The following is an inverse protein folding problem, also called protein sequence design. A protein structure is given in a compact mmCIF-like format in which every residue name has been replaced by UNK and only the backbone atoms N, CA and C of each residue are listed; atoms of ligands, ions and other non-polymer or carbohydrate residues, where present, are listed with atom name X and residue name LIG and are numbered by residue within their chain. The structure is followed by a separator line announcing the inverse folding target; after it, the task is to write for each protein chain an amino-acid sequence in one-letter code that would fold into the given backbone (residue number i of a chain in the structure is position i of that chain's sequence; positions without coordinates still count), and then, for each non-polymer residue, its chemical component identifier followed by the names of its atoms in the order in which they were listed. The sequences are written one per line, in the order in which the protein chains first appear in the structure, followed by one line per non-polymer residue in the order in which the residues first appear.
data_IF_025405660476
#
_entry.id   IF_025405660476
#
_cell.length_a   1.000
_cell.length_b   1.000
_cell.length_c   1.000
_cell.angle_alpha   90.00
_cell.angle_beta   90.00
_cell.angle_gamma   90.00
#
_symmetry.space_group_name_H-M   'P 1'
#
loop_
_entity.id
_entity.type
_entity.pdbx_description
1 polymer ?
#
# COMPACT_ATOMS: atom_id res chain seq x y z
N UNK A 1 -22.99 10.92 2.44
CA UNK A 1 -21.31 10.70 1.46
C UNK A 1 -20.55 11.62 1.51
N UNK A 2 -19.46 11.55 2.24
CA UNK A 2 -18.31 12.77 2.15
C UNK A 2 -17.74 12.05 0.42
N UNK A 3 -17.59 13.22 -0.14
CA UNK A 3 -16.91 12.65 -1.40
C UNK A 3 -15.36 11.91 -1.18
N UNK A 4 -14.96 11.11 -1.92
CA UNK A 4 -13.71 10.61 -2.27
C UNK A 4 -12.71 12.07 -2.46
N UNK A 5 -12.95 13.29 -2.22
CA UNK A 5 -12.42 14.38 -2.72
C UNK A 5 -11.59 14.79 -1.41
N UNK A 6 -12.32 14.51 0.05
CA UNK A 6 -11.33 15.29 1.26
C UNK A 6 -10.59 13.72 1.39
N UNK A 7 -10.95 13.21 1.39
CA UNK A 7 -9.29 11.90 1.53
C UNK A 7 -8.03 12.19 0.75
N UNK A 8 -8.14 12.77 -0.34
CA UNK A 8 -6.92 13.45 -1.33
C UNK A 8 -5.81 14.63 -0.65
N UNK A 9 -6.85 15.32 -0.12
CA UNK A 9 -6.46 16.60 0.67
C UNK A 9 -5.97 15.71 1.92
N UNK A 10 -5.96 15.26 2.54
CA UNK A 10 -5.66 14.91 3.64
C UNK A 10 -4.45 14.06 3.77
N UNK A 11 -3.64 13.54 2.76
CA UNK A 11 -3.03 12.54 2.43
C UNK A 11 -1.65 13.45 1.40
N UNK A 12 -1.94 14.31 0.92
CA UNK A 12 -1.21 15.34 0.51
C UNK A 12 0.22 16.11 1.73
N UNK A 13 -0.79 15.86 2.73
CA UNK A 13 0.46 16.49 3.93
C UNK A 13 1.72 15.78 4.08
N UNK A 14 1.29 14.32 3.45
CA UNK A 14 2.52 12.96 3.71
C UNK A 14 2.74 12.63 2.34
N UNK A 15 2.20 12.72 1.02
CA UNK A 15 2.79 12.70 0.25
C UNK A 15 3.28 13.83 -0.75
N UNK A 16 3.58 15.01 -0.30
CA UNK A 16 4.99 16.36 -0.62
C UNK A 16 6.19 16.13 0.01
N UNK A 17 6.83 15.03 0.58
CA UNK A 17 7.57 14.93 0.91
C UNK A 17 8.38 13.21 0.48
N UNK A 18 7.31 12.57 -0.04
CA UNK A 18 8.43 11.29 -0.76
C UNK A 18 8.89 11.74 -1.92
N UNK A 19 10.01 11.69 -1.85
CA UNK A 19 11.37 11.68 -3.21
C UNK A 19 11.12 10.67 -3.83
N UNK A 20 9.69 10.27 -4.90
CA UNK A 20 9.19 10.05 -5.81
C UNK A 20 8.98 11.51 -6.54
N UNK A 21 9.85 11.92 -7.16
CA UNK A 21 10.17 13.04 -7.91
C UNK A 21 9.09 13.25 -9.40
N UNK A 22 7.97 13.19 -8.76
CA UNK A 22 6.70 13.07 -9.83
C UNK A 22 5.68 14.44 -9.15
N UNK A 23 6.17 15.23 -10.31
CA UNK A 23 4.94 16.73 -10.11
C UNK A 23 3.80 16.05 -9.66
N UNK A 24 2.97 16.74 -8.70
CA UNK A 24 1.32 16.33 -8.89
C UNK A 24 0.62 16.81 -10.03
N UNK A 25 0.07 15.64 -10.98
CA UNK A 25 -0.44 16.08 -12.02
C UNK A 25 -1.69 16.45 -11.83
N UNK A 26 -1.95 18.06 -12.28
CA UNK A 26 -2.98 18.84 -12.28
C UNK A 26 -3.78 18.30 -12.37
N UNK A 27 -5.07 17.94 -11.38
CA UNK A 27 -6.15 17.69 -12.16
C UNK A 27 -7.35 18.17 -13.15
N UNK A 28 -7.27 16.91 -13.92
CA UNK A 28 -7.81 16.94 -15.28
C UNK A 28 -9.49 17.35 -14.93
N UNK A 29 -9.85 18.05 -15.72
CA UNK A 29 -11.24 18.98 -15.43
C UNK A 29 -12.22 17.72 -15.70
N UNK A 30 -12.86 17.35 -14.69
CA UNK A 30 -14.07 16.45 -15.23
C UNK A 30 -15.03 17.31 -15.91
N UNK A 31 -15.01 17.29 -17.06
CA UNK A 31 -16.32 18.03 -17.86
C UNK A 31 -17.83 17.10 -17.30
N UNK A 32 -18.71 17.60 -17.49
CA UNK A 32 -20.21 17.23 -17.32
C UNK A 32 -20.45 16.33 -18.04
N UNK A 33 -20.87 14.99 -17.83
CA UNK A 33 -21.50 13.84 -18.96
C UNK A 33 -21.92 14.39 -19.84
N UNK A 34 -22.20 14.14 -20.78
CA UNK A 34 -23.37 14.18 -22.08
C UNK A 34 -23.35 13.45 -22.35
N UNK A 35 -24.42 12.89 -23.05
CA UNK A 35 -24.77 11.74 -23.55
C UNK A 35 -23.94 10.89 -24.49
N UNK A 36 -23.60 9.40 -24.15
CA UNK A 36 -22.76 8.93 -25.18
C UNK A 36 -23.62 8.89 -26.40
N UNK A 37 -22.78 9.27 -27.48
CA UNK A 37 -22.61 8.44 -28.81
C UNK A 37 -22.15 6.53 -28.52
N UNK A 38 -22.70 6.01 -29.10
CA UNK A 38 -21.79 4.04 -29.53
C UNK A 38 -21.05 4.63 -30.15
N UNK A 39 -19.72 3.99 -29.58
CA UNK A 39 -18.48 4.37 -30.40
C UNK A 39 -18.25 2.78 -30.53
N UNK A 40 -17.63 2.17 -31.85
CA UNK A 40 -17.74 1.42 -32.51
C UNK A 40 -15.97 0.46 -32.03
N UNK A 41 -15.87 -0.46 -31.65
CA UNK A 41 -15.46 -1.23 -31.77
C UNK A 41 -14.11 -0.81 -33.01
N UNK A 42 -12.80 -0.60 -32.98
CA UNK A 42 -11.20 -1.26 -33.04
C UNK A 42 -10.53 0.15 -33.31
N UNK A 43 -9.68 0.22 -32.14
CA UNK A 43 -8.81 0.58 -32.57
C UNK A 43 -7.47 0.80 -31.24
N UNK A 44 -7.12 -0.23 -31.30
CA UNK A 44 -5.53 -1.24 -30.18
C UNK A 44 -5.26 0.52 -28.59
N UNK A 45 -6.20 0.31 -28.03
CA UNK A 45 -5.87 0.42 -26.53
C UNK A 45 -4.19 0.40 -26.58
N UNK A 46 -3.43 1.02 -25.95
CA UNK A 46 -2.68 0.29 -24.69
C UNK A 46 -2.59 -0.70 -23.63
N UNK A 47 -2.29 -1.91 -23.64
CA UNK A 47 -2.77 -2.88 -22.87
C UNK A 47 -2.05 -2.72 -21.63
N UNK A 48 -2.87 -2.36 -20.61
CA UNK A 48 -1.89 -1.81 -19.37
C UNK A 48 -2.16 -2.81 -18.68
N UNK A 49 -1.50 -4.00 -19.13
CA UNK A 49 -1.36 -5.32 -18.69
C UNK A 49 0.13 -5.09 -17.45
N UNK A 50 -0.03 -6.01 -16.97
CA UNK A 50 1.15 -6.16 -16.25
C UNK A 50 2.52 -6.57 -16.65
N UNK A 51 3.67 -6.39 -16.72
CA UNK A 51 4.86 -6.72 -17.56
C UNK A 51 4.73 -8.42 -17.37
N UNK A 52 4.87 -9.58 -18.17
CA UNK A 52 5.10 -10.61 -18.77
C UNK A 52 5.87 -11.37 -17.72
N UNK A 53 7.07 -10.45 -17.58
CA UNK A 53 8.48 -11.18 -16.67
C UNK A 53 8.06 -10.20 -15.87
N UNK A 54 7.33 -9.77 -14.95
CA UNK A 54 6.73 -9.45 -13.74
C UNK A 54 5.82 -10.60 -12.65
N UNK A 55 4.83 -10.74 -14.12
CA UNK A 55 3.89 -12.11 -13.99
C UNK A 55 4.90 -13.15 -13.41
N UNK A 56 6.05 -13.62 -14.54
CA UNK A 56 6.42 -14.89 -13.93
C UNK A 56 7.66 -14.93 -12.85
N UNK A 57 8.08 -13.52 -12.67
CA UNK A 57 8.84 -13.26 -11.57
C UNK A 57 7.96 -13.63 -10.02
N UNK A 58 6.69 -12.86 -9.72
CA UNK A 58 5.51 -13.42 -8.90
C UNK A 58 6.11 -15.09 -8.53
N UNK A 59 5.94 -15.86 -9.61
CA UNK A 59 5.56 -17.29 -9.61
C UNK A 59 7.52 -17.43 -8.97
N UNK A 60 8.05 -17.01 -9.53
CA UNK A 60 9.55 -17.46 -9.31
C UNK A 60 10.00 -17.00 -7.94
N UNK A 61 9.14 -16.18 -6.64
CA UNK A 61 9.61 -15.51 -5.58
C UNK A 61 9.62 -16.71 -4.76
N UNK A 62 9.70 -18.01 -5.02
CA UNK A 62 9.50 -18.82 -3.94
C UNK A 62 10.93 -19.25 -3.73
N UNK A 63 11.88 -19.36 -4.02
CA UNK A 63 13.31 -19.81 -4.12
C UNK A 63 14.03 -18.72 -4.08
N UNK A 64 14.09 -17.33 -4.56
CA UNK A 64 14.77 -16.48 -4.48
C UNK A 64 15.60 -15.91 -3.13
N UNK A 65 16.82 -15.41 -3.54
CA UNK A 65 17.82 -14.53 -2.63
C UNK A 65 17.41 -13.55 -2.29
N UNK A 66 17.78 -12.79 -1.14
CA UNK A 66 16.62 -11.58 -0.56
C UNK A 66 17.11 -10.36 -1.84
N UNK A 67 18.40 -10.32 -2.74
CA UNK A 67 18.72 -9.10 -3.76
C UNK A 67 17.86 -9.50 -4.87
N UNK A 68 17.32 -10.07 -5.01
CA UNK A 68 16.62 -10.53 -5.91
C UNK A 68 15.38 -10.08 -5.69
N UNK A 69 14.81 -10.87 -4.68
CA UNK A 69 13.28 -10.67 -3.95
C UNK A 69 13.06 -8.89 -4.02
N UNK A 70 14.23 -8.35 -3.33
CA UNK A 70 14.37 -6.92 -3.12
C UNK A 70 14.35 -6.06 -4.62
N UNK A 71 14.91 -5.90 -5.46
CA UNK A 71 14.70 -5.55 -7.30
C UNK A 71 13.20 -5.94 -7.50
N UNK A 72 13.02 -7.13 -7.47
CA UNK A 72 11.96 -7.82 -8.12
C UNK A 72 10.61 -6.41 -7.38
N UNK A 73 10.66 -6.46 -5.97
CA UNK A 73 9.66 -5.96 -5.02
C UNK A 73 9.61 -4.18 -5.62
N UNK A 74 10.73 -3.82 -6.30
CA UNK A 74 10.93 -2.23 -6.09
C UNK A 74 10.52 -2.08 -7.57
N UNK A 75 10.63 -3.09 -8.47
CA UNK A 75 10.61 -2.81 -9.98
C UNK A 75 8.95 -2.89 -10.26
N UNK A 76 8.38 -3.73 -9.17
CA UNK A 76 6.84 -4.27 -8.77
C UNK A 76 6.31 -3.33 -8.39
N UNK A 77 7.11 -2.03 -7.28
CA UNK A 77 6.21 -1.27 -6.62
C UNK A 77 6.17 0.31 -7.98
N UNK A 78 7.32 0.13 -8.51
CA UNK A 78 7.52 1.08 -10.19
C UNK A 78 6.55 0.86 -10.93
N UNK A 79 6.04 -0.39 -11.81
CA UNK A 79 4.88 -0.46 -12.42
C UNK A 79 3.75 -0.11 -11.87
N UNK A 80 3.14 -0.33 -10.91
CA UNK A 80 2.29 0.03 -10.38
C UNK A 80 2.23 1.42 -9.67
N UNK A 81 2.91 2.42 -10.28
CA UNK A 81 2.71 3.67 -10.27
C UNK A 81 1.62 4.50 -10.67
N UNK A 82 0.19 5.37 -10.52
CA UNK A 82 -0.13 5.75 -11.46
C UNK A 82 -1.03 3.99 -12.21
N UNK A 83 -0.48 3.53 -12.25
CA UNK A 83 -1.34 2.26 -13.26
C UNK A 83 -2.57 1.35 -12.62
N UNK A 84 -4.06 2.10 -12.34
CA UNK A 84 -4.74 1.24 -11.79
C UNK A 84 -5.18 -0.11 -12.99
N UNK A 85 -4.94 -0.37 -14.11
CA UNK A 85 -5.79 -1.25 -14.63
C UNK A 85 -4.43 -2.66 -14.11
N UNK A 86 -2.76 -2.18 -13.82
CA UNK A 86 -1.74 -3.08 -13.17
C UNK A 86 -1.81 -3.06 -12.28
N UNK A 87 -2.52 -2.24 -11.29
CA UNK A 87 -2.98 -2.60 -9.74
C UNK A 87 -3.97 -4.16 -9.98
N UNK A 88 -4.81 -3.41 -10.35
CA UNK A 88 -6.04 -5.10 -10.31
C UNK A 88 -5.63 -5.97 -11.09
N UNK A 89 -4.80 -6.06 -12.46
CA UNK A 89 -4.18 -7.21 -12.69
C UNK A 89 -3.21 -7.92 -11.62
N UNK A 90 -1.98 -7.22 -11.04
CA UNK A 90 -1.28 -8.28 -10.14
C UNK A 90 -2.03 -8.41 -9.09
N UNK A 91 -3.10 -7.88 -8.37
CA UNK A 91 -3.87 -8.29 -6.98
C UNK A 91 -4.71 -9.49 -7.69
N UNK A 92 -5.19 -10.02 -9.21
CA UNK A 92 -5.76 -10.93 -9.25
C UNK A 92 -4.99 -11.96 -9.33
N UNK A 93 -3.68 -11.86 -9.76
CA UNK A 93 -2.26 -12.87 -9.51
C UNK A 93 -1.83 -12.97 -8.84
N UNK A 94 -2.44 -12.17 -7.61
CA UNK A 94 -2.13 -12.84 -6.27
C UNK A 94 -0.95 -12.30 -5.75
N UNK A 95 -0.40 -11.00 -6.46
CA UNK A 95 0.57 -10.31 -6.12
C UNK A 95 0.63 -9.74 -4.42
N UNK A 96 -0.39 -9.42 -3.73
CA UNK A 96 -0.66 -9.54 -2.34
C UNK A 96 0.02 -10.86 -1.42
N UNK A 97 -0.26 -12.09 -2.08
CA UNK A 97 0.36 -12.89 -1.32
C UNK A 97 1.57 -13.21 -1.52
N UNK A 98 2.31 -13.08 -2.47
CA UNK A 98 3.40 -13.11 -2.57
C UNK A 98 4.82 -12.61 -2.07
N UNK A 99 4.25 -11.17 -2.26
CA UNK A 99 5.29 -9.85 -1.38
C UNK A 99 5.05 -10.41 -0.17
N UNK A 100 3.38 -10.46 0.57
CA UNK A 100 3.82 -10.79 1.90
C UNK A 100 4.58 -12.35 2.46
N UNK A 101 4.59 -13.44 1.99
CA UNK A 101 5.14 -14.38 1.78
C UNK A 101 6.89 -14.27 1.80
N UNK A 102 7.49 -13.57 0.72
CA UNK A 102 9.14 -12.95 0.57
C UNK A 102 9.22 -11.85 1.67
N UNK A 103 8.22 -11.10 2.45
CA UNK A 103 8.55 -10.39 3.44
C UNK A 103 8.46 -11.45 4.81
N UNK A 104 7.90 -12.06 4.80
CA UNK A 104 8.25 -13.25 5.94
C UNK A 104 9.00 -14.16 6.04
N UNK A 105 9.83 -14.47 4.68
CA UNK A 105 10.88 -15.26 4.09
C UNK A 105 12.06 -14.43 5.20
N UNK A 106 12.20 -13.20 4.43
CA UNK A 106 13.28 -12.35 4.53
C UNK A 106 13.25 -10.98 5.47
N UNK A 107 12.35 -11.69 6.34
CA UNK A 107 12.15 -11.14 7.92
C UNK A 107 12.82 -10.18 8.37
N UNK A 108 14.57 -10.53 8.65
CA UNK A 108 15.66 -9.97 8.73
C UNK A 108 16.28 -9.00 7.68
N UNK A 109 16.19 -8.84 6.59
CA UNK A 109 16.59 -8.09 5.53
C UNK A 109 15.68 -6.77 5.38
N UNK A 110 16.31 -5.73 5.45
CA UNK A 110 15.79 -4.56 6.14
C UNK A 110 15.72 -4.06 4.39
N UNK A 111 15.97 -4.34 3.28
CA UNK A 111 15.30 -3.69 2.02
C UNK A 111 14.68 -4.26 1.29
N UNK A 112 14.65 -6.08 1.48
CA UNK A 112 13.13 -6.12 1.35
C UNK A 112 12.01 -6.60 2.62
N UNK A 113 12.20 -5.77 3.76
CA UNK A 113 11.31 -5.13 4.56
C UNK A 113 10.68 -3.73 4.22
N UNK A 114 11.45 -2.99 3.26
CA UNK A 114 11.23 -1.60 2.72
C UNK A 114 10.78 -2.03 1.68
N UNK A 115 11.16 -2.46 0.28
CA UNK A 115 10.44 -2.60 -0.75
C UNK A 115 9.24 -3.33 -0.51
N UNK A 116 9.42 -4.31 0.18
CA UNK A 116 7.93 -5.34 0.31
C UNK A 116 6.92 -4.97 0.81
N UNK A 117 7.12 -3.08 1.79
CA UNK A 117 6.35 -2.62 2.27
C UNK A 117 5.40 -1.60 1.48
N UNK A 118 6.46 -0.94 0.64
CA UNK A 118 6.08 -0.53 -0.50
C UNK A 118 5.39 -1.18 -1.48
N UNK A 119 5.58 -2.19 -1.64
CA UNK A 119 5.04 -2.51 -2.93
C UNK A 119 3.44 -3.41 -2.66
N UNK A 120 3.41 -3.34 -1.41
CA UNK A 120 2.01 -3.57 -0.48
C UNK A 120 1.12 -2.34 -0.53
N UNK A 121 1.83 -1.53 -0.59
CA UNK A 121 1.33 0.36 -0.37
C UNK A 121 1.01 0.13 -1.85
N UNK A 122 1.81 0.39 -2.95
CA UNK A 122 1.10 0.68 -4.16
C UNK A 122 0.16 -0.47 -4.73
N UNK A 123 0.23 -1.53 -4.57
CA UNK A 123 -0.73 -2.14 -4.59
C UNK A 123 -2.23 -1.82 -4.03
N UNK A 124 -2.30 -1.31 -2.54
CA UNK A 124 -3.54 -1.15 -2.13
C UNK A 124 -3.76 0.57 -2.45
N UNK A 125 -3.09 1.59 -2.59
CA UNK A 125 -3.54 3.03 -2.94
C UNK A 125 -3.76 3.17 -3.84
N UNK A 126 -5.20 3.98 -3.79
CA UNK A 126 -6.12 4.18 -4.79
C UNK A 126 -6.65 3.03 -5.87
N UNK A 127 -6.33 1.51 -5.13
CA UNK A 127 -7.28 0.15 -5.50
C UNK A 127 -7.71 -0.39 -4.53
N UNK A 128 -8.94 -0.19 -4.77
CA UNK A 128 -10.14 -0.93 -3.27
C UNK A 128 -10.19 -2.30 -3.59
N UNK A 129 -10.11 -3.12 -4.60
CA UNK A 129 -9.94 -4.45 -4.52
C UNK A 129 -8.58 -4.70 -3.46
N UNK A 130 -7.36 -4.02 -4.24
CA UNK A 130 -6.35 -4.41 -3.13
C UNK A 130 -6.16 -3.99 -1.42
N UNK A 131 -7.39 -3.26 -1.07
CA UNK A 131 -7.70 -3.11 0.47
C UNK A 131 -8.57 -4.09 0.90
N UNK A 132 -9.28 -4.55 -0.10
CA UNK A 132 -10.21 -5.82 0.57
C UNK A 132 -9.70 -7.15 0.65
N UNK A 133 -8.84 -7.37 -0.05
CA UNK A 133 -7.59 -8.35 -0.08
C UNK A 133 -7.02 -8.66 1.26
N UNK A 134 -6.19 -7.17 0.70
CA UNK A 134 -5.06 -7.20 1.75
C UNK A 134 -5.27 -8.00 3.43
N UNK A 135 -6.52 -8.24 3.76
CA UNK A 135 -6.23 -8.90 5.18
C UNK A 135 -6.42 -10.63 4.98
N UNK A 136 -6.81 -11.12 3.57
CA UNK A 136 -6.91 -12.59 3.84
C UNK A 136 -5.26 -12.59 3.01
N UNK A 137 -4.71 -12.02 2.39
CA UNK A 137 -3.49 -12.33 1.69
C UNK A 137 -2.26 -11.97 3.10
N UNK A 138 -2.87 -11.65 4.25
CA UNK A 138 -2.04 -11.32 6.16
C UNK A 138 -0.94 -10.28 5.84
N UNK A 139 -1.26 -9.11 4.84
CA UNK A 139 -0.60 -7.86 5.12
C UNK A 139 -0.52 -7.39 5.86
N UNK A 140 -1.79 -6.64 6.49
CA UNK A 140 -1.37 -6.28 7.88
C UNK A 140 -0.79 -6.65 9.24
N UNK A 141 -0.78 -8.22 8.95
CA UNK A 141 0.50 -9.17 9.75
C UNK A 141 1.50 -8.26 9.33
N UNK A 142 2.02 -8.63 8.22
CA UNK A 142 3.25 -9.00 7.94
C UNK A 142 3.74 -7.25 7.90
N UNK A 143 3.23 -6.77 7.81
CA UNK A 143 3.23 -4.90 8.23
C UNK A 143 3.77 -4.77 9.69
N UNK A 144 2.48 -5.53 10.87
CA UNK A 144 2.76 -5.39 11.75
C UNK A 144 4.31 -5.77 12.55
N UNK A 145 4.69 -6.88 11.67
CA UNK A 145 5.54 -7.62 12.48
C UNK A 145 6.99 -7.13 11.57
N UNK A 146 6.84 -6.13 10.62
CA UNK A 146 7.70 -5.00 10.25
C UNK A 146 8.36 -4.01 10.83
N UNK A 147 6.50 -3.55 11.67
CA UNK A 147 7.16 -2.77 12.81
C UNK A 147 7.53 -2.76 14.16
N UNK A 148 7.87 -4.58 14.34
CA UNK A 148 8.38 -4.89 15.90
C UNK A 148 9.99 -5.64 15.34
N UNK A 149 10.16 -5.45 14.15
CA UNK A 149 11.36 -6.34 14.28
C UNK A 149 12.77 -4.73 13.90
N UNK A 150 13.82 -5.25 14.30
CA UNK A 150 15.25 -4.80 14.55
C UNK A 150 15.77 -4.21 12.90
N UNK A 151 14.25 -3.45 12.44
CA UNK A 151 14.47 -3.18 10.96
C UNK A 151 14.72 -1.29 10.78
N UNK A 152 15.82 -1.26 9.62
CA UNK A 152 15.88 0.09 9.35
C UNK A 152 14.39 0.79 9.88
N UNK A 153 14.91 2.59 9.81
CA UNK A 153 14.16 3.68 10.09
C UNK A 153 13.00 3.66 8.79
N UNK A 154 13.20 3.43 7.67
CA UNK A 154 12.74 3.40 6.51
C UNK A 154 11.51 2.63 5.96
N UNK A 155 11.98 1.38 6.65
CA UNK A 155 11.48 0.03 6.41
C UNK A 155 10.26 0.15 7.59
N UNK A 156 10.21 0.83 8.51
CA UNK A 156 9.09 0.88 9.69
C UNK A 156 8.23 2.00 8.96
N UNK A 157 8.57 3.26 7.97
CA UNK A 157 8.33 4.22 7.59
C UNK A 157 7.29 3.68 6.57
N UNK A 158 8.52 2.84 6.00
CA UNK A 158 6.91 2.71 4.76
C UNK A 158 5.60 1.29 4.80
N UNK A 159 6.28 0.90 6.80
CA UNK A 159 5.12 -0.25 6.83
C UNK A 159 4.03 0.78 7.72
N UNK A 160 4.24 1.46 8.24
CA UNK A 160 3.32 2.86 8.46
C UNK A 160 2.62 3.03 7.96
N UNK A 161 3.07 3.56 6.40
CA UNK A 161 2.28 4.09 5.29
C UNK A 161 1.31 3.00 4.42
N UNK A 162 2.04 1.80 4.51
CA UNK A 162 1.05 0.89 3.78
C UNK A 162 0.04 0.21 4.93
N UNK A 163 -0.02 0.20 6.33
CA UNK A 163 -0.65 0.10 7.43
C UNK A 163 -1.70 1.57 7.09
N UNK A 164 -1.40 2.77 7.04
CA UNK A 164 -2.23 3.55 6.72
C UNK A 164 -3.35 3.36 5.24
N UNK A 165 -2.47 3.07 4.35
CA UNK A 165 -3.46 3.55 3.24
C UNK A 165 -4.04 2.18 3.14
N UNK A 166 -3.81 0.83 3.56
CA UNK A 166 -4.68 -0.46 4.10
C UNK A 166 -5.48 0.23 4.86
N UNK A 167 -5.74 0.47 5.97
CA UNK A 167 -6.92 0.35 6.96
C UNK A 167 -7.18 1.83 7.22
N UNK A 168 -7.00 2.88 7.31
CA UNK A 168 -7.83 4.27 7.23
C UNK A 168 -9.14 4.59 7.28
N UNK A 169 -9.24 4.20 6.17
CA UNK A 169 -10.76 4.41 5.70
C UNK A 169 -11.55 3.31 5.24
N UNK A 170 -11.25 2.29 6.31
CA UNK A 170 -11.83 0.46 5.78
C UNK A 170 -12.22 0.17 7.22
N UNK A 171 -13.46 0.09 7.89
CA UNK A 171 -13.82 -0.79 8.98
C UNK A 171 -13.33 -1.91 8.97
N UNK A 172 -13.70 -2.89 8.05
CA UNK A 172 -13.05 -3.99 8.08
C UNK A 172 -11.42 -4.39 8.34
N UNK A 173 -10.24 -3.34 7.67
CA UNK A 173 -9.42 -3.67 8.18
C UNK A 173 -9.15 -2.89 9.52
N UNK A 174 -9.89 -1.86 9.82
CA UNK A 174 -9.34 -1.68 11.21
C UNK A 174 -9.70 -2.64 12.04
N UNK A 175 -10.69 -3.41 12.21
CA UNK A 175 -10.62 -4.41 12.75
C UNK A 175 -9.25 -5.40 13.31
N UNK A 176 -8.60 -5.52 11.92
CA UNK A 176 -7.38 -6.42 11.96
C UNK A 176 -6.36 -5.41 12.33
N UNK A 177 -5.93 -4.20 11.98
CA UNK A 177 -5.08 -3.10 12.61
C UNK A 177 -5.34 -2.94 14.32
N UNK A 178 -5.90 -2.54 14.14
CA UNK A 178 -6.36 -2.52 16.11
C UNK A 178 -6.24 -3.51 16.65
N UNK A 179 -5.76 -5.00 16.30
CA UNK A 179 -5.47 -6.40 16.95
C UNK A 179 -4.19 -6.23 16.87
N UNK A 180 -3.62 -6.01 15.63
CA UNK A 180 -2.28 -6.07 15.42
C UNK A 180 -1.30 -5.21 15.79
N UNK A 181 -1.71 -3.80 15.44
CA UNK A 181 -0.96 -3.60 15.08
C UNK A 181 -1.00 -2.13 16.22
N UNK A 182 -2.04 -1.92 17.14
CA UNK A 182 -2.01 -1.00 18.23
C UNK A 182 -0.60 -0.98 18.83
N UNK A 183 -0.19 -1.28 19.45
CA UNK A 183 1.13 -0.94 20.20
C UNK A 183 2.31 -1.12 19.20
N UNK A 184 2.82 -1.98 18.36
CA UNK A 184 3.99 -1.40 17.31
C UNK A 184 3.44 0.21 16.90
N UNK A 185 2.34 0.51 16.61
CA UNK A 185 2.28 1.87 15.75
C UNK A 185 2.76 2.85 17.47
N UNK A 186 1.94 2.66 18.19
CA UNK A 186 2.04 3.60 19.85
C UNK A 186 3.73 3.20 19.90
N UNK A 187 4.62 2.59 19.89
CA UNK A 187 6.05 2.50 19.98
C UNK A 187 7.03 3.19 18.63
N UNK A 188 6.35 2.94 17.56
CA UNK A 188 6.92 3.96 16.43
C UNK A 188 6.53 5.45 16.97
N UNK A 189 4.86 5.89 17.07
CA UNK A 189 4.98 7.23 17.53
C UNK A 189 5.88 7.76 18.44
N UNK A 190 6.11 7.10 19.98
CA UNK A 190 6.79 7.22 20.96
C UNK A 190 8.62 7.45 21.00
N UNK A 191 8.81 6.45 19.29
CA UNK A 191 10.69 6.29 19.11
C UNK A 191 11.41 7.95 18.56
N UNK A 192 11.72 8.23 19.63
CA UNK A 192 12.75 9.11 19.15
C UNK A 192 13.16 9.35 17.32
N UNK A 193 13.89 7.96 17.40
CA UNK A 193 14.79 7.84 16.66
C UNK A 193 13.78 7.02 15.35
N UNK A 194 12.29 7.64 14.97
CA UNK A 194 11.29 7.32 14.43
C UNK A 194 11.43 8.36 13.21
N UNK A 195 11.26 8.74 12.07
CA UNK A 195 11.16 9.91 11.50
C UNK A 195 9.80 10.56 11.95
N UNK A 196 9.76 12.14 11.54
CA UNK A 196 8.51 13.11 12.30
C UNK A 196 7.59 12.10 11.21
N UNK A 197 7.64 11.86 10.07
CA UNK A 197 6.59 11.60 9.52
C UNK A 197 6.09 9.82 9.64
N UNK A 198 7.22 9.30 9.89
CA UNK A 198 6.49 7.71 10.84
C UNK A 198 5.40 7.88 12.11
N UNK A 199 6.07 8.76 12.85
CA UNK A 199 5.36 9.43 14.45
C UNK A 199 3.88 9.79 13.77
N UNK A 200 3.98 10.51 12.82
CA UNK A 200 2.75 11.37 12.62
C UNK A 200 1.89 10.58 11.79
N UNK A 201 2.45 9.41 11.08
CA UNK A 201 1.65 8.62 10.19
C UNK A 201 0.84 7.64 11.49
N UNK A 202 1.69 7.04 12.21
CA UNK A 202 1.54 6.17 13.71
C UNK A 202 0.80 6.90 14.21
N UNK A 203 0.67 8.23 14.84
CA UNK A 203 -0.07 8.53 15.55
C UNK A 203 -1.40 9.40 14.81
N UNK A 204 -1.57 9.18 13.23
CA UNK A 204 -3.01 9.27 12.49
C UNK A 204 -3.46 8.02 12.71
N UNK A 205 -2.92 6.85 12.54
CA UNK A 205 -3.26 5.60 12.70
C UNK A 205 -4.10 5.01 14.08
N UNK A 206 -3.22 5.28 15.19
CA UNK A 206 -3.33 5.45 16.39
C UNK A 206 -5.14 5.99 16.78
N UNK A 207 -5.62 7.18 16.03
CA UNK A 207 -6.43 8.12 16.26
C UNK A 207 -7.55 6.97 15.75
N UNK A 208 -7.42 7.03 14.32
CA UNK A 208 -8.21 6.23 13.89
C UNK A 208 -8.61 4.57 14.27
N UNK A 209 -7.79 4.26 15.12
CA UNK A 209 -8.61 2.84 15.28
C UNK A 209 -9.21 3.18 17.12
N UNK A 210 -8.71 4.18 17.27
CA UNK A 210 -9.71 4.48 19.24
C UNK A 210 -10.85 5.34 17.99
N UNK A 211 -11.23 6.04 17.03
CA UNK A 211 -12.44 6.73 16.73
C UNK A 211 -13.29 4.99 16.47
N UNK A 212 -12.37 4.27 15.49
CA UNK A 212 -13.45 2.72 15.09
C UNK A 212 -13.60 2.01 16.78
N UNK A 213 -12.58 2.04 17.71
CA UNK A 213 -13.19 1.30 19.14
C UNK A 213 -14.52 2.09 19.53
N UNK A 214 -14.43 3.25 19.87
CA UNK A 214 -15.64 4.00 20.04
C UNK A 214 -16.83 4.32 19.65
N UNK A 215 -17.16 4.52 18.19
CA UNK A 215 -17.72 5.07 17.65
C UNK A 215 -18.51 4.02 16.60
N UNK A 216 -18.04 2.67 16.31
CA UNK A 216 -18.28 1.54 15.35
C UNK A 216 -18.63 0.20 16.01
N UNK A 217 -18.41 0.29 17.25
CA UNK A 217 -19.30 -1.05 18.16
C UNK A 217 -20.21 -1.00 18.78
N UNK A 218 -21.69 -0.06 18.09
CA UNK A 218 -22.83 -0.16 18.63
C UNK A 218 -23.71 -0.58 16.99
#
# INVERSE_FOLDING_TARGET
MASLSTTYARWDRFAADSDDGAEPAAPVPVAPVASAPALDDDASAPTDDLDPDVARGLDALREAEPGVCASFLDELATQLHNAPLRKRAAVDRGALQAVVDVMRRHAAHADVQTKGARALRALCFNNALGRAAAPAAGAIRVLADALNAHVAAEAREEAVWALVVICADDEANLKWCSRLCADPLRRVRSDVAASPRASAMAAFLCEKIKEWRTGGNR
#
